data_IF_593018490756
#
_entry.id   IF_593018490756
#
_cell.length_a   1.000
_cell.length_b   1.000
_cell.length_c   1.000
_cell.angle_alpha   90.00
_cell.angle_beta   90.00
_cell.angle_gamma   90.00
#
_symmetry.space_group_name_H-M   'P 1'
#
loop_
_entity.id
_entity.type
_entity.pdbx_description
1 polymer ?
#
# COMPACT_ATOMS: atom_id res chain seq x y z
N UNK A 1 17.15 -14.96 -13.11
CA UNK A 1 15.79 -14.35 -13.11
C UNK A 1 14.95 -15.55 -11.79
N UNK A 2 14.86 -14.72 -11.11
CA UNK A 2 14.26 -15.81 -9.67
C UNK A 2 12.88 -15.18 -9.84
N UNK A 3 11.92 -16.06 -9.12
CA UNK A 3 10.60 -15.69 -8.36
C UNK A 3 10.50 -14.68 -7.26
N UNK A 4 11.66 -14.23 -7.09
CA UNK A 4 11.73 -12.56 -6.18
C UNK A 4 11.62 -11.80 -6.47
N UNK A 5 11.60 -11.28 -8.22
CA UNK A 5 11.36 -10.15 -8.55
C UNK A 5 9.95 -9.85 -8.99
N UNK A 6 9.27 -10.73 -8.60
CA UNK A 6 7.96 -10.18 -8.95
C UNK A 6 7.05 -10.33 -8.01
N UNK A 7 7.40 -10.25 -6.76
CA UNK A 7 6.71 -10.21 -5.20
C UNK A 7 6.03 -8.78 -4.80
N UNK A 8 7.25 -7.48 -5.63
CA UNK A 8 6.47 -6.42 -5.34
C UNK A 8 5.84 -5.59 -6.59
N UNK A 9 5.39 -6.00 -7.58
CA UNK A 9 5.07 -5.39 -8.67
C UNK A 9 3.45 -6.12 -8.76
N UNK A 10 3.16 -7.26 -8.14
CA UNK A 10 1.58 -7.35 -8.00
C UNK A 10 0.82 -6.78 -6.94
N UNK A 11 1.75 -5.74 -6.03
CA UNK A 11 0.94 -5.33 -5.19
C UNK A 11 1.25 -3.57 -5.10
N UNK A 12 2.15 -2.94 -6.01
CA UNK A 12 1.75 -1.48 -6.35
C UNK A 12 0.83 -1.34 -7.56
N UNK A 13 0.95 -2.05 -8.52
CA UNK A 13 -0.33 -1.87 -9.88
C UNK A 13 -0.85 -2.68 -10.08
N UNK A 14 -1.84 -2.46 -9.51
CA UNK A 14 -3.47 -3.66 -9.85
C UNK A 14 -4.22 -2.45 -11.05
N UNK A 15 -3.90 -1.08 -10.83
CA UNK A 15 -4.78 -0.30 -11.89
C UNK A 15 -4.74 -0.46 -13.18
N UNK A 16 -3.49 -1.53 -13.56
CA UNK A 16 -2.97 -1.20 -15.14
C UNK A 16 -3.94 -2.13 -15.88
N UNK A 17 -4.80 -3.31 -15.28
CA UNK A 17 -5.99 -3.78 -15.92
C UNK A 17 -7.65 -2.69 -15.82
N UNK A 18 -8.42 -2.57 -16.82
CA UNK A 18 -9.57 -1.46 -16.71
C UNK A 18 -9.93 -2.42 -16.00
N UNK A 19 -11.11 -1.67 -15.03
CA UNK A 19 -11.96 -2.51 -14.29
C UNK A 19 -12.98 -2.30 -15.00
N UNK A 20 -13.74 -3.89 -15.13
CA UNK A 20 -14.80 -4.20 -15.84
C UNK A 20 -16.14 -3.47 -15.27
N UNK A 21 -16.16 -2.28 -16.08
CA UNK A 21 -17.64 -1.07 -15.38
C UNK A 21 -17.16 -0.41 -16.35
N UNK A 22 -17.47 -0.76 -17.79
CA UNK A 22 -18.11 0.50 -19.24
C UNK A 22 -18.48 -0.87 -20.08
N UNK A 23 -19.93 -1.16 -19.26
CA UNK A 23 -20.91 -1.84 -20.72
C UNK A 23 -20.45 -0.88 -21.58
N UNK A 24 -20.30 -1.17 -23.14
CA UNK A 24 -20.91 -1.23 -24.54
C UNK A 24 -20.27 0.44 -24.78
N UNK A 25 -19.33 0.85 -25.17
CA UNK A 25 -18.62 1.70 -25.43
C UNK A 25 -17.27 1.53 -26.53
N UNK A 26 -17.86 1.45 -27.91
CA UNK A 26 -16.30 1.32 -28.55
C UNK A 26 -15.33 2.52 -28.43
N UNK A 27 -14.80 1.99 -27.16
CA UNK A 27 -13.87 3.41 -26.39
C UNK A 27 -12.40 3.48 -27.96
N UNK A 28 -12.01 4.21 -27.77
CA UNK A 28 -10.60 4.37 -28.82
C UNK A 28 -9.38 3.73 -27.99
N UNK A 29 -8.74 2.28 -28.76
CA UNK A 29 -7.71 1.78 -28.10
C UNK A 29 -6.21 1.97 -28.40
N UNK A 30 -5.46 2.56 -27.78
CA UNK A 30 -4.27 3.11 -27.09
C UNK A 30 -3.12 2.02 -27.11
N UNK A 31 -2.07 2.33 -28.04
CA UNK A 31 -0.74 1.82 -28.08
C UNK A 31 0.02 2.04 -26.97
N UNK A 32 0.10 0.51 -25.98
CA UNK A 32 1.09 1.10 -25.17
C UNK A 32 2.47 0.36 -25.01
N UNK A 33 2.50 -0.80 -25.56
CA UNK A 33 3.65 -1.26 -25.71
C UNK A 33 3.94 -1.96 -27.62
N UNK A 34 4.96 -2.24 -28.10
CA UNK A 34 5.02 -2.83 -29.35
C UNK A 34 6.20 -3.18 -29.60
N UNK A 35 6.59 -4.73 -30.04
CA UNK A 35 7.88 -5.20 -30.52
C UNK A 35 7.57 -5.92 -31.58
N UNK A 36 8.25 -6.35 -32.19
CA UNK A 36 8.24 -7.19 -33.56
C UNK A 36 9.56 -8.48 -32.98
N UNK A 37 8.31 -10.02 -33.25
CA UNK A 37 9.25 -10.95 -32.71
C UNK A 37 10.59 -11.05 -33.96
N UNK A 38 11.90 -11.67 -33.22
CA UNK A 38 12.87 -11.82 -34.03
C UNK A 38 13.01 -13.10 -35.03
N UNK A 39 13.57 -12.71 -36.34
CA UNK A 39 13.63 -13.45 -36.98
C UNK A 39 13.80 -15.06 -37.04
N UNK A 40 14.63 -15.27 -36.17
CA UNK A 40 15.39 -16.47 -35.32
C UNK A 40 14.44 -16.65 -34.35
N UNK A 41 13.58 -16.29 -33.77
CA UNK A 41 12.91 -16.53 -32.57
C UNK A 41 12.50 -18.10 -32.74
N UNK A 42 12.51 -19.04 -31.57
CA UNK A 42 11.57 -20.00 -31.31
C UNK A 42 10.36 -19.95 -30.96
N UNK A 43 9.46 -20.71 -31.44
CA UNK A 43 8.03 -20.35 -31.30
C UNK A 43 7.55 -20.94 -29.32
N UNK A 44 7.64 -19.75 -29.10
CA UNK A 44 7.21 -19.63 -27.14
C UNK A 44 6.02 -18.91 -26.83
N UNK A 45 5.16 -19.33 -26.29
CA UNK A 45 4.20 -18.58 -25.73
C UNK A 45 4.18 -17.50 -25.16
N UNK A 46 3.30 -16.26 -26.29
CA UNK A 46 3.51 -14.98 -26.06
C UNK A 46 3.33 -14.52 -24.42
N UNK A 47 2.53 -14.95 -23.59
CA UNK A 47 2.76 -14.56 -22.06
C UNK A 47 4.38 -14.56 -21.35
N UNK A 48 4.81 -15.63 -21.70
CA UNK A 48 6.50 -16.11 -22.12
C UNK A 48 7.54 -14.95 -22.76
N UNK A 49 7.12 -15.02 -23.48
CA UNK A 49 7.43 -14.10 -24.58
C UNK A 49 7.86 -12.64 -24.33
N UNK A 50 6.21 -11.85 -23.85
CA UNK A 50 6.19 -10.60 -23.28
C UNK A 50 6.78 -10.67 -21.85
N UNK A 51 6.75 -11.47 -20.94
CA UNK A 51 7.41 -11.62 -19.77
C UNK A 51 8.84 -10.84 -19.56
N UNK A 52 9.33 -11.58 -20.79
CA UNK A 52 10.96 -11.56 -20.41
C UNK A 52 11.36 -10.13 -21.01
N UNK A 53 10.52 -9.48 -22.08
CA UNK A 53 10.23 -7.72 -23.14
C UNK A 53 10.08 -6.91 -22.40
N UNK A 54 9.04 -7.02 -21.61
CA UNK A 54 8.10 -5.82 -20.77
C UNK A 54 8.75 -5.82 -19.08
N UNK A 55 9.22 -4.90 -18.94
CA UNK A 55 10.09 -4.32 -17.84
C UNK A 55 8.73 -4.18 -17.08
N UNK A 56 8.64 -4.74 -15.93
CA UNK A 56 6.99 -4.07 -14.58
C UNK A 56 6.13 -4.85 -15.13
N UNK A 57 6.47 -5.90 -15.86
CA UNK A 57 4.93 -6.98 -15.58
C UNK A 57 5.23 -8.35 -15.35
N UNK A 58 4.50 -8.61 -14.45
CA UNK A 58 4.06 -10.26 -13.91
C UNK A 58 3.66 -10.82 -15.27
N UNK A 59 3.74 -12.17 -15.70
CA UNK A 59 2.94 -13.38 -16.45
C UNK A 59 1.77 -13.40 -16.07
N UNK A 60 1.03 -13.18 -14.66
CA UNK A 60 -0.31 -13.39 -14.55
C UNK A 60 -0.80 -12.07 -14.99
N UNK A 61 -0.58 -10.78 -15.11
CA UNK A 61 -0.71 -9.76 -15.08
C UNK A 61 -0.87 -9.79 -17.03
N UNK A 62 0.48 -10.50 -17.54
CA UNK A 62 0.16 -10.56 -19.05
C UNK A 62 -1.02 -11.70 -19.92
N UNK A 63 -1.16 -12.65 -18.73
CA UNK A 63 -2.36 -13.79 -18.95
C UNK A 63 -3.42 -12.52 -19.13
N UNK A 64 -3.73 -11.61 -18.17
CA UNK A 64 -5.17 -11.31 -17.88
C UNK A 64 -5.52 -10.32 -19.02
N UNK A 65 -4.17 -9.61 -19.38
CA UNK A 65 -4.66 -8.69 -20.24
C UNK A 65 -4.85 -9.56 -21.96
N UNK A 66 -3.75 -10.45 -21.98
CA UNK A 66 -3.93 -11.42 -22.99
C UNK A 66 -5.92 -11.97 -22.98
N UNK A 67 -6.36 -12.64 -21.75
CA UNK A 67 -7.63 -12.88 -21.74
C UNK A 67 -8.54 -12.03 -21.74
N UNK A 68 -8.69 -10.68 -21.77
CA UNK A 68 -8.67 -9.79 -21.69
C UNK A 68 -9.37 -8.97 -23.52
N UNK A 69 -8.45 -9.54 -24.18
CA UNK A 69 -8.11 -8.92 -25.60
C UNK A 69 -7.43 -7.77 -25.86
N UNK A 70 -6.78 -7.50 -24.36
CA UNK A 70 -5.73 -6.40 -24.93
C UNK A 70 -4.46 -6.43 -25.57
N UNK A 71 -4.31 -7.68 -25.58
CA UNK A 71 -2.83 -8.21 -26.32
C UNK A 71 -3.28 -8.53 -27.95
N UNK A 72 -2.82 -7.97 -28.68
CA UNK A 72 -2.57 -8.14 -29.99
C UNK A 72 -1.62 -8.87 -31.33
N UNK A 73 -1.45 -9.60 -32.30
CA UNK A 73 -0.45 -9.90 -32.85
C UNK A 73 -1.03 -9.73 -34.41
N UNK A 74 -0.26 -9.31 -34.99
CA UNK A 74 -0.66 -8.19 -36.33
C UNK A 74 -1.79 -7.53 -36.33
N UNK A 75 -2.26 -7.06 -35.19
CA UNK A 75 -3.61 -6.12 -35.38
C UNK A 75 -4.94 -7.45 -34.56
N UNK A 76 -4.56 -8.30 -34.53
CA UNK A 76 -5.64 -9.29 -33.97
C UNK A 76 -5.67 -9.60 -32.72
N UNK A 77 -6.64 -9.52 -31.76
CA UNK A 77 -6.41 -10.34 -30.34
C UNK A 77 -5.92 -11.65 -30.22
N UNK A 78 -5.24 -12.04 -29.39
CA UNK A 78 -4.76 -13.08 -28.76
C UNK A 78 -5.06 -13.87 -27.61
N UNK A 79 -4.53 -14.91 -27.54
CA UNK A 79 -4.95 -15.23 -26.01
C UNK A 79 -3.62 -15.79 -25.27
N UNK A 80 -3.33 -15.95 -24.04
CA UNK A 80 -2.15 -15.87 -23.50
C UNK A 80 -1.30 -17.07 -23.82
N UNK A 81 -2.28 -18.04 -24.46
CA UNK A 81 -1.45 -19.27 -24.86
C UNK A 81 -0.97 -19.45 -26.57
N UNK A 82 -1.21 -18.23 -26.77
CA UNK A 82 -0.78 -18.24 -28.60
C UNK A 82 0.94 -18.36 -28.13
N UNK A 83 1.32 -19.03 -29.92
CA UNK A 83 2.93 -19.15 -30.13
C UNK A 83 3.04 -17.98 -30.58
N UNK A 84 4.17 -17.47 -30.24
CA UNK A 84 4.98 -16.32 -31.16
C UNK A 84 5.53 -16.99 -32.34
N UNK A 85 5.71 -16.50 -33.52
CA UNK A 85 6.15 -16.33 -34.68
C UNK A 85 7.26 -15.69 -35.31
N UNK A 86 8.11 -15.40 -35.71
CA UNK A 86 9.04 -14.99 -36.33
C UNK A 86 8.43 -13.92 -37.26
N UNK A 87 8.92 -12.33 -37.05
CA UNK A 87 7.98 -11.27 -37.84
C UNK A 87 7.21 -11.06 -37.56
N UNK A 88 6.04 -11.95 -36.32
CA UNK A 88 4.85 -11.07 -35.46
C UNK A 88 5.45 -9.96 -34.97
N UNK A 89 3.96 -8.53 -34.99
CA UNK A 89 4.50 -7.44 -34.54
C UNK A 89 3.17 -7.79 -33.53
N UNK A 90 3.72 -7.50 -32.18
CA UNK A 90 2.94 -7.79 -30.86
C UNK A 90 2.74 -6.19 -30.45
N UNK A 91 1.36 -5.59 -30.02
CA UNK A 91 1.39 -4.97 -29.57
C UNK A 91 0.21 -5.01 -28.33
N UNK A 92 0.44 -4.18 -26.98
CA UNK A 92 -0.52 -3.88 -25.91
C UNK A 92 -1.57 -2.98 -26.48
N UNK A 93 -2.51 -3.12 -26.35
CA UNK A 93 -3.74 -1.90 -26.33
C UNK A 93 -4.47 -2.02 -25.27
N UNK A 94 -4.93 -0.42 -25.17
CA UNK A 94 -5.37 -0.28 -23.84
C UNK A 94 -7.06 0.97 -24.35
N UNK A 95 -7.37 0.95 -23.31
CA UNK A 95 -8.83 1.66 -23.57
C UNK A 95 -8.99 3.10 -23.28
N UNK A 96 -7.00 3.17 -22.67
CA UNK A 96 -6.66 4.48 -22.17
C UNK A 96 -5.48 5.35 -22.76
N UNK A 97 -5.27 6.74 -22.38
CA UNK A 97 -4.04 6.80 -23.47
C UNK A 97 -2.58 6.32 -22.68
N UNK A 98 -1.55 6.33 -23.23
CA UNK A 98 -0.17 5.87 -22.60
C UNK A 98 0.28 7.09 -21.98
N UNK A 99 0.05 6.77 -20.64
CA UNK A 99 0.32 7.27 -19.31
C UNK A 99 2.22 7.93 -19.56
N UNK A 100 3.06 8.84 -19.66
CA UNK A 100 4.35 8.97 -19.36
C UNK A 100 4.51 8.51 -18.22
N UNK A 101 4.93 7.08 -17.99
CA UNK A 101 5.44 6.97 -15.98
C UNK A 101 6.89 7.74 -15.67
N UNK A 102 7.19 8.56 -16.52
CA UNK A 102 8.30 9.52 -16.25
C UNK A 102 7.59 10.37 -14.71
N UNK A 103 8.50 9.60 -14.00
CA UNK A 103 8.53 10.71 -12.55
C UNK A 103 8.91 12.10 -12.21
N UNK A 104 7.80 12.78 -12.61
CA UNK A 104 8.11 14.39 -12.27
C UNK A 104 8.90 14.84 -11.34
N UNK A 105 10.05 14.86 -10.81
CA UNK A 105 10.42 15.75 -9.32
C UNK A 105 9.56 16.95 -9.43
N UNK A 106 9.28 17.03 -8.29
CA UNK A 106 8.13 17.83 -7.52
C UNK A 106 8.49 18.77 -6.05
N UNK A 107 9.06 19.77 -5.89
CA UNK A 107 9.55 20.77 -4.88
C UNK A 107 8.51 20.25 -3.65
N UNK A 108 8.65 19.61 -3.09
CA UNK A 108 7.39 18.82 -2.06
C UNK A 108 8.22 18.56 -0.69
N UNK A 109 8.22 19.64 0.56
CA UNK A 109 8.76 19.14 2.06
C UNK A 109 8.73 18.00 2.63
N UNK A 110 9.94 17.55 2.70
CA UNK A 110 9.86 16.02 3.27
C UNK A 110 10.79 16.04 4.64
N UNK A 111 9.90 15.33 5.49
CA UNK A 111 10.30 15.38 6.93
C UNK A 111 11.44 14.04 7.10
N UNK A 112 12.44 14.35 7.09
CA UNK A 112 14.02 13.40 7.13
C UNK A 112 14.65 12.72 8.29
N UNK A 113 13.94 11.77 8.49
CA UNK A 113 14.41 11.41 10.36
C UNK A 113 15.94 10.99 10.41
N UNK A 114 16.27 10.57 8.75
CA UNK A 114 17.68 9.99 8.58
C UNK A 114 18.06 10.16 7.26
N UNK A 115 19.10 10.30 7.39
CA UNK A 115 19.77 10.49 5.61
C UNK A 115 21.58 10.16 5.84
N UNK A 116 22.06 9.14 4.22
CA UNK A 116 22.92 8.73 4.09
C UNK A 116 23.16 8.67 3.00
N UNK A 117 24.84 8.77 2.63
CA UNK A 117 24.65 8.00 0.78
C UNK A 117 23.80 6.95 0.44
N UNK A 118 23.71 5.47 1.21
CA UNK A 118 22.87 4.79 0.94
C UNK A 118 21.62 4.98 1.06
N UNK A 119 20.57 5.28 1.82
CA UNK A 119 19.36 5.30 2.28
C UNK A 119 18.92 6.77 2.95
N UNK A 120 17.79 6.84 2.79
CA UNK A 120 17.00 7.69 3.65
C UNK A 120 16.02 7.24 4.54
N UNK A 121 15.27 7.59 5.62
CA UNK A 121 14.52 7.57 6.48
C UNK A 121 13.50 8.90 6.66
N UNK A 122 12.03 8.62 5.82
CA UNK A 122 11.31 9.62 5.77
C UNK A 122 10.05 9.52 7.45
N UNK A 123 9.54 10.55 7.60
CA UNK A 123 7.83 10.91 8.48
C UNK A 123 7.26 10.86 7.58
N UNK A 124 6.24 10.25 6.85
CA UNK A 124 5.12 10.69 5.80
C UNK A 124 3.99 11.45 6.52
N UNK A 125 4.05 12.15 6.38
CA UNK A 125 2.54 12.97 6.84
C UNK A 125 1.30 11.97 6.27
N UNK A 126 0.27 12.26 6.78
CA UNK A 126 -1.20 11.47 6.06
C UNK A 126 -1.39 12.71 5.23
N UNK A 127 -2.48 12.06 4.20
CA UNK A 127 -2.60 12.21 3.08
C UNK A 127 -1.66 12.82 1.84
N UNK A 128 -0.89 12.55 1.97
CA UNK A 128 0.44 12.10 1.07
C UNK A 128 0.34 10.69 0.56
N UNK A 129 -0.06 10.69 -0.54
CA UNK A 129 0.16 9.25 -1.17
C UNK A 129 1.40 8.77 -1.82
N UNK A 130 2.17 7.42 -1.74
CA UNK A 130 3.18 7.10 -1.85
C UNK A 130 3.91 7.25 -3.66
N UNK A 131 2.98 6.31 -3.74
CA UNK A 131 3.29 6.35 -5.23
C UNK A 131 2.21 7.15 -6.39
N UNK A 132 2.65 7.50 -7.73
CA UNK A 132 1.33 7.79 -8.72
C UNK A 132 0.49 6.19 -8.98
N UNK A 133 -0.83 7.02 -9.13
CA UNK A 133 -1.47 5.78 -9.44
C UNK A 133 -2.90 6.98 -10.02
N UNK A 134 -3.75 6.03 -10.66
CA UNK A 134 -5.34 6.69 -11.08
C UNK A 134 -5.77 7.66 -9.83
N UNK A 135 -5.81 9.03 -10.94
CA UNK A 135 -6.10 9.81 -10.17
C UNK A 135 -5.35 10.73 -9.26
N UNK A 136 -4.10 10.11 -9.32
CA UNK A 136 -2.60 10.60 -8.24
C UNK A 136 -1.26 10.73 -8.84
N UNK A 137 -1.43 11.80 -9.76
CA UNK A 137 -0.38 11.31 -10.95
C UNK A 137 1.31 12.18 -10.58
N UNK A 138 0.71 13.07 -9.53
CA UNK A 138 1.06 14.41 -9.52
C UNK A 138 1.55 14.57 -7.58
N UNK A 139 1.93 15.17 -7.15
CA UNK A 139 1.94 15.58 -5.62
C UNK A 139 2.59 14.33 -4.19
N UNK A 140 2.87 13.38 -5.29
CA UNK A 140 3.10 12.18 -4.67
C UNK A 140 4.73 12.19 -3.47
N UNK A 141 4.84 11.03 -2.98
CA UNK A 141 6.30 10.77 -1.86
C UNK A 141 6.93 10.25 -2.87
N UNK A 142 6.86 9.77 -4.09
CA UNK A 142 7.74 9.31 -4.80
C UNK A 142 8.30 10.82 -5.62
N UNK A 143 7.46 11.75 -5.93
CA UNK A 143 7.57 12.93 -6.71
C UNK A 143 8.53 13.90 -5.74
N UNK A 144 8.29 14.58 -4.51
CA UNK A 144 9.22 14.75 -3.48
C UNK A 144 10.37 14.27 -3.30
N UNK A 145 10.56 12.70 -3.23
CA UNK A 145 11.82 12.14 -3.51
C UNK A 145 12.87 12.12 -4.89
N UNK A 146 12.10 12.28 -6.27
CA UNK A 146 12.61 12.44 -7.17
C UNK A 146 13.44 13.94 -6.82
N UNK A 147 12.89 14.97 -6.16
CA UNK A 147 13.08 16.67 -6.62
C UNK A 147 14.47 15.97 -5.33
N UNK A 148 14.32 15.70 -4.15
CA UNK A 148 15.38 15.62 -3.70
C UNK A 148 16.40 15.06 -3.84
N UNK A 149 16.63 13.51 -4.58
CA UNK A 149 17.43 13.05 -5.19
C UNK A 149 18.43 13.18 -6.34
N UNK A 150 17.49 14.52 -6.93
CA UNK A 150 17.53 14.87 -8.48
C UNK A 150 19.20 14.81 -9.01
N UNK A 151 19.93 15.38 -7.85
CA UNK A 151 21.27 16.00 -8.12
C UNK A 151 22.50 14.61 -7.72
N UNK A 152 22.16 13.63 -7.24
CA UNK A 152 23.23 12.43 -6.97
C UNK A 152 22.84 11.81 -7.97
N UNK A 153 24.46 11.25 -8.38
CA UNK A 153 24.69 10.79 -9.49
C UNK A 153 24.13 9.19 -9.53
N UNK A 154 23.98 8.72 -8.50
CA UNK A 154 22.72 7.07 -8.68
C UNK A 154 21.69 7.39 -8.71
N UNK A 155 20.83 8.25 -9.13
CA UNK A 155 20.10 8.62 -8.99
C UNK A 155 19.51 8.40 -10.20
N UNK A 156 18.24 7.19 -11.02
CA UNK A 156 17.47 7.35 -12.11
C UNK A 156 16.23 7.83 -11.66
N UNK A 157 16.29 8.97 -13.49
CA UNK A 157 14.79 9.41 -13.18
C UNK A 157 13.69 8.54 -14.11
N UNK A 158 14.37 7.75 -14.19
CA UNK A 158 13.29 6.72 -15.38
C UNK A 158 12.64 5.31 -14.27
N UNK A 159 13.66 5.06 -13.27
CA UNK A 159 13.02 4.33 -12.07
C UNK A 159 11.97 4.87 -11.50
N UNK A 160 10.54 4.10 -11.66
CA UNK A 160 9.49 4.66 -11.58
C UNK A 160 9.12 4.50 -10.15
N UNK A 161 9.95 3.38 -8.99
CA UNK A 161 9.73 3.14 -8.11
C UNK A 161 10.87 4.48 -7.26
N UNK A 162 11.88 4.83 -7.87
CA UNK A 162 12.18 5.64 -7.36
C UNK A 162 13.13 5.51 -5.71
N UNK A 163 13.35 3.81 -5.43
CA UNK A 163 14.54 3.63 -4.49
C UNK A 163 12.89 3.31 -2.97
N UNK A 164 11.85 2.96 -3.58
CA UNK A 164 10.48 2.31 -2.82
C UNK A 164 11.08 0.92 -2.77
N UNK A 165 11.04 0.48 -1.29
CA UNK A 165 10.81 -0.52 -0.73
C UNK A 165 9.86 -1.35 -0.14
N UNK A 166 8.96 -0.24 0.68
CA UNK A 166 7.88 -0.87 1.07
C UNK A 166 7.12 0.48 1.00
N UNK A 167 5.55 0.36 1.01
CA UNK A 167 4.52 1.54 1.62
C UNK A 167 3.90 1.64 2.39
N UNK A 168 2.78 2.92 2.94
CA UNK A 168 1.96 3.11 3.46
C UNK A 168 0.77 3.74 2.75
N UNK A 169 -0.38 3.59 3.29
CA UNK A 169 -1.66 3.91 2.96
C UNK A 169 -1.80 5.55 2.92
N UNK A 170 -2.27 6.26 1.84
CA UNK A 170 -2.25 7.95 2.12
C UNK A 170 -2.49 8.71 3.04
N UNK A 171 -3.42 7.95 3.67
CA UNK A 171 -3.71 8.66 5.03
C UNK A 171 -3.28 7.80 6.03
N UNK A 172 -2.43 7.06 6.35
CA UNK A 172 -1.59 6.58 7.11
C UNK A 172 -0.13 7.19 7.11
N UNK A 173 0.11 8.23 8.39
CA UNK A 173 1.55 8.43 8.53
C UNK A 173 2.02 8.09 9.30
N UNK A 174 3.51 8.59 9.11
CA UNK A 174 4.55 7.43 9.72
C UNK A 174 6.11 7.22 9.20
N UNK A 175 6.74 5.95 9.35
CA UNK A 175 7.89 5.99 8.97
C UNK A 175 7.88 5.85 7.63
N UNK A 176 8.99 5.87 6.74
CA UNK A 176 9.19 4.72 5.55
C UNK A 176 10.69 4.45 5.16
N UNK A 177 11.68 4.00 4.91
CA UNK A 177 13.12 3.98 4.77
C UNK A 177 12.52 3.76 3.04
N UNK A 178 13.96 4.55 2.19
CA UNK A 178 14.17 4.90 0.90
C UNK A 178 15.52 4.56 0.26
N UNK A 179 15.95 3.66 -0.13
CA UNK A 179 17.11 3.21 -0.70
C UNK A 179 17.60 4.16 -2.11
N UNK A 180 18.73 4.96 -1.90
CA UNK A 180 19.16 5.92 -2.72
C UNK A 180 20.29 5.16 -3.57
N UNK A 181 20.19 3.84 -3.78
CA UNK A 181 21.14 3.14 -4.35
C UNK A 181 20.38 1.74 -4.77
N UNK A 182 20.45 1.42 -6.05
CA UNK A 182 19.85 -0.03 -6.72
C UNK A 182 20.54 -1.09 -5.74
N UNK A 183 21.76 -1.11 -5.26
CA UNK A 183 22.07 -2.62 -4.46
C UNK A 183 21.24 -2.43 -3.07
N UNK A 184 21.30 -0.84 -2.18
CA UNK A 184 20.25 -0.98 -1.39
C UNK A 184 19.02 -1.10 -1.74
N UNK A 185 18.67 -0.66 -2.81
CA UNK A 185 16.95 -1.32 -2.97
C UNK A 185 17.20 -2.78 -2.94
N UNK A 186 17.53 -3.25 -3.50
CA UNK A 186 17.54 -5.12 -3.60
C UNK A 186 17.90 -5.37 -2.25
N UNK A 187 19.15 -5.13 -1.35
CA UNK A 187 19.27 -5.33 -0.15
C UNK A 187 18.21 -4.97 0.93
N UNK A 188 17.28 -4.32 0.94
CA UNK A 188 16.33 -3.49 1.57
C UNK A 188 15.06 -4.70 1.26
N UNK A 189 15.19 -4.05 -0.38
CA UNK A 189 13.88 -5.02 -0.68
C UNK A 189 13.82 -6.60 -0.01
N UNK A 190 15.27 -7.85 -0.06
CA UNK A 190 15.09 -8.97 0.44
C UNK A 190 15.14 -9.22 1.80
N UNK A 191 15.17 -7.86 2.68
CA UNK A 191 14.59 -7.88 4.20
C UNK A 191 13.37 -7.87 4.40
N UNK A 192 12.73 -6.98 3.28
CA UNK A 192 11.48 -7.15 3.92
C UNK A 192 10.27 -8.45 3.17
N UNK A 193 11.17 -8.68 1.92
CA UNK A 193 11.00 -10.08 1.63
C UNK A 193 10.57 -11.08 2.47
N UNK A 194 11.82 -11.28 3.51
CA UNK A 194 12.14 -12.39 4.14
C UNK A 194 11.72 -12.07 5.67
N UNK A 195 10.60 -10.60 6.05
CA UNK A 195 9.90 -10.50 6.86
C UNK A 195 11.51 -10.53 8.04
N UNK A 196 12.67 -10.10 7.71
CA UNK A 196 13.42 -9.30 8.69
C UNK A 196 13.46 -8.01 9.28
N UNK A 197 12.78 -7.19 8.52
CA UNK A 197 12.03 -6.10 9.13
C UNK A 197 11.43 -5.90 10.51
N UNK A 198 11.67 -4.89 11.46
CA UNK A 198 10.95 -4.96 12.31
C UNK A 198 9.93 -3.49 12.01
N UNK A 199 8.46 -3.72 11.97
CA UNK A 199 7.60 -2.94 11.66
C UNK A 199 6.43 -2.62 12.85
N UNK A 200 5.95 -1.53 13.69
CA UNK A 200 4.81 -1.06 14.47
C UNK A 200 4.57 -0.21 13.98
N UNK A 201 2.96 0.13 14.68
CA UNK A 201 2.16 0.88 13.97
C UNK A 201 1.22 0.77 15.41
N UNK A 202 1.00 1.78 15.75
CA UNK A 202 -0.11 2.65 16.74
C UNK A 202 -1.37 2.69 15.89
N UNK A 203 -2.55 2.17 16.08
CA UNK A 203 -4.02 2.33 15.92
C UNK A 203 -4.93 2.44 17.23
N UNK A 204 -5.94 3.38 16.80
CA UNK A 204 -7.13 3.62 17.79
C UNK A 204 -7.92 3.28 16.90
N UNK A 205 -8.41 2.08 17.96
CA UNK A 205 -9.97 0.95 17.29
C UNK A 205 -11.06 1.45 17.85
N UNK A 206 -12.06 0.90 17.15
CA UNK A 206 -13.92 0.86 17.60
C UNK A 206 -13.66 -0.24 18.89
N UNK A 207 -14.31 -0.02 19.66
CA UNK A 207 -14.74 -0.65 21.19
C UNK A 207 -13.35 -0.99 22.19
N UNK A 208 -13.88 -1.92 23.14
CA UNK A 208 -12.76 -1.94 24.19
C UNK A 208 -12.46 -3.47 23.73
N UNK A 209 -11.25 -3.68 23.62
CA UNK A 209 -10.57 -4.63 23.23
C UNK A 209 -10.59 -6.07 24.69
N UNK A 210 -11.14 -6.68 24.87
CA UNK A 210 -11.49 -7.62 25.83
C UNK A 210 -9.66 -8.08 25.74
N UNK A 211 -9.16 -9.20 24.69
CA UNK A 211 -7.98 -9.51 25.38
C UNK A 211 -6.80 -7.88 25.25
N UNK A 212 -5.79 -8.43 26.14
CA UNK A 212 -4.92 -7.72 25.90
C UNK A 212 -3.79 -7.56 24.75
N UNK A 213 -3.42 -8.72 24.19
CA UNK A 213 -2.57 -9.06 23.14
C UNK A 213 -3.74 -10.37 22.49
N UNK A 214 -3.32 -10.09 21.17
CA UNK A 214 -3.76 -11.03 20.17
C UNK A 214 -3.07 -11.19 18.46
N UNK A 215 -3.37 -12.40 17.77
CA UNK A 215 -2.83 -12.40 16.85
C UNK A 215 -4.01 -12.91 15.63
N UNK A 216 -3.74 -11.84 14.37
CA UNK A 216 -4.87 -12.30 13.41
C UNK A 216 -4.46 -12.48 12.36
N UNK A 217 -4.93 -13.37 11.62
CA UNK A 217 -4.34 -14.66 10.27
C UNK A 217 -5.57 -14.93 9.56
N UNK A 218 -5.04 -14.30 8.41
CA UNK A 218 -5.93 -14.83 7.27
C UNK A 218 -5.56 -14.08 5.91
N UNK A 219 -5.67 -15.11 5.13
CA UNK A 219 -5.92 -14.39 3.66
C UNK A 219 -6.38 -12.96 3.12
N UNK A 220 -5.80 -12.47 2.77
CA UNK A 220 -6.04 -10.56 2.47
C UNK A 220 -6.46 -10.54 0.73
N UNK A 221 -7.56 -10.37 0.19
CA UNK A 221 -7.32 -10.02 -1.24
C UNK A 221 -8.52 -8.95 -1.39
N UNK A 222 -8.78 -8.58 -2.34
CA UNK A 222 -10.14 -7.29 -3.34
C UNK A 222 -11.60 -7.95 -2.41
N UNK A 223 -12.25 -7.21 -1.61
CA UNK A 223 -13.73 -7.02 -1.23
C UNK A 223 -14.53 -7.61 -2.77
N UNK A 224 -15.33 -8.37 -3.16
CA UNK A 224 -15.71 -9.01 -4.13
C UNK A 224 -16.95 -7.95 -4.74
N UNK A 225 -17.70 -7.46 -3.64
CA UNK A 225 -18.33 -6.47 -3.60
C UNK A 225 -18.18 -4.63 -3.63
N UNK A 226 -17.22 -4.79 -2.72
CA UNK A 226 -16.27 -3.25 -3.04
C UNK A 226 -14.78 -3.89 -3.30
N UNK A 227 -14.58 -3.25 -4.65
CA UNK A 227 -13.30 -3.33 -4.91
C UNK A 227 -11.86 -2.80 -4.65
N UNK A 228 -12.54 -1.00 -3.71
CA UNK A 228 -11.79 -0.06 -3.28
C UNK A 228 -11.79 -0.71 -1.54
N UNK A 229 -12.21 -1.97 -1.27
CA UNK A 229 -11.43 -2.36 -0.10
C UNK A 229 -10.97 -3.79 0.16
N UNK A 230 -10.16 -3.93 0.81
CA UNK A 230 -9.76 -5.54 0.97
C UNK A 230 -10.35 -6.26 2.16
N UNK A 231 -10.44 -7.24 1.85
CA UNK A 231 -11.44 -8.50 3.47
C UNK A 231 -10.04 -9.78 3.31
N UNK A 232 -10.90 -10.31 4.40
CA UNK A 232 -10.14 -11.32 5.53
C UNK A 232 -10.72 -12.39 4.58
N UNK A 233 -10.10 -13.72 4.13
CA UNK A 233 -10.47 -15.17 4.08
C UNK A 233 -10.12 -15.75 4.86
N UNK A 234 -10.71 -16.95 5.22
CA UNK A 234 -9.63 -17.75 5.40
C UNK A 234 -8.57 -18.20 5.30
N UNK A 235 -7.50 -18.50 6.40
CA UNK A 235 -6.00 -18.71 5.90
C UNK A 235 -6.06 -20.21 5.47
N UNK A 236 -6.58 -21.03 5.22
CA UNK A 236 -6.76 -22.05 4.09
C UNK A 236 -7.77 -21.96 2.75
N UNK A 237 -7.82 -20.33 2.56
CA UNK A 237 -8.55 -20.19 1.42
C UNK A 237 -7.76 -20.09 0.55
N UNK A 238 -8.17 -20.20 -1.26
CA UNK A 238 -7.13 -20.37 -2.54
C UNK A 238 -7.09 -18.87 -2.79
N UNK A 239 -8.14 -18.24 -2.49
CA UNK A 239 -8.30 -16.78 -2.72
C UNK A 239 -7.14 -15.21 -1.59
N UNK A 240 -6.45 -15.10 -2.07
CA UNK A 240 -6.08 -13.68 -1.52
C UNK A 240 -4.38 -14.12 -1.19
N UNK A 241 -3.71 -13.28 -0.68
CA UNK A 241 -2.39 -13.80 0.20
C UNK A 241 -2.37 -14.00 1.61
N UNK A 242 -1.98 -14.91 2.24
CA UNK A 242 -1.35 -14.56 3.50
C UNK A 242 -1.13 -13.48 4.21
N UNK A 243 -1.59 -12.95 5.55
CA UNK A 243 -1.27 -12.16 6.48
C UNK A 243 -1.63 -12.56 7.46
N UNK A 244 -0.55 -11.59 8.43
CA UNK A 244 -0.92 -12.19 9.94
C UNK A 244 -0.19 -10.37 11.07
N UNK A 245 -1.63 -10.55 10.85
CA UNK A 245 -1.17 -8.78 12.31
C UNK A 245 -1.41 -9.36 13.73
N UNK A 246 -0.07 -9.08 14.78
CA UNK A 246 -0.05 -8.86 16.34
C UNK A 246 -0.39 -7.70 16.73
N UNK A 247 -1.35 -7.98 17.55
CA UNK A 247 -2.04 -6.71 18.68
C UNK A 247 -1.30 -6.42 20.31
N UNK A 248 -1.28 -5.44 20.66
CA UNK A 248 -0.95 -5.51 22.27
C UNK A 248 -1.87 -4.36 22.47
N UNK A 249 -2.70 -4.47 23.65
CA UNK A 249 -3.42 -2.97 24.05
C UNK A 249 -2.24 -2.10 24.64
N UNK A 250 -2.49 -0.97 24.20
CA UNK A 250 -1.52 0.10 25.46
C UNK A 250 -2.91 0.60 26.28
N UNK A 251 -4.09 1.06 25.55
CA UNK A 251 -4.85 2.22 26.74
C UNK A 251 -6.11 1.91 25.96
N UNK A 252 -7.07 1.68 27.23
CA UNK A 252 -8.63 1.11 26.62
C UNK A 252 -9.08 2.63 27.24
N UNK A 253 -10.11 2.87 26.61
CA UNK A 253 -11.39 4.34 26.68
C UNK A 253 -12.56 3.84 26.81
N UNK A 254 -13.04 2.49 26.88
CA UNK A 254 -14.34 1.98 27.25
C UNK A 254 -15.25 1.63 25.52
N UNK A 255 -14.66 3.12 24.94
CA UNK A 255 -15.45 2.78 23.76
C UNK A 255 -14.59 2.58 22.69
N UNK A 256 -13.40 2.95 22.87
CA UNK A 256 -12.14 2.85 22.06
C UNK A 256 -10.99 1.97 22.47
N UNK A 257 -10.21 1.99 22.09
CA UNK A 257 -8.78 1.19 22.00
C UNK A 257 -7.38 1.77 21.19
N UNK A 258 -6.45 1.96 22.04
CA UNK A 258 -5.07 2.66 21.75
C UNK A 258 -4.29 1.13 21.51
N UNK A 259 -4.10 0.78 20.23
CA UNK A 259 -3.12 -0.55 20.39
C UNK A 259 -1.86 -0.12 19.63
N UNK A 260 -1.31 -1.36 19.51
CA UNK A 260 0.42 -1.32 18.97
C UNK A 260 -0.35 -2.46 17.57
N UNK A 261 0.26 -2.64 16.65
CA UNK A 261 -0.07 -3.64 15.76
C UNK A 261 1.26 -3.87 15.16
N UNK A 262 2.14 -5.36 15.09
CA UNK A 262 3.49 -5.45 14.54
C UNK A 262 2.82 -6.59 13.17
N UNK A 263 3.52 -6.11 12.39
CA UNK A 263 3.07 -7.07 11.06
C UNK A 263 4.56 -8.04 10.82
N UNK A 264 3.90 -9.45 10.32
CA UNK A 264 4.56 -10.09 9.71
C UNK A 264 4.76 -9.99 8.55
N UNK A 265 3.39 -9.25 7.76
CA UNK A 265 3.57 -9.04 6.31
C UNK A 265 2.89 -7.76 6.30
N UNK A 266 3.28 -7.56 5.12
CA UNK A 266 2.61 -6.06 4.49
C UNK A 266 1.75 -6.14 3.57
N UNK A 267 0.52 -6.73 3.66
CA UNK A 267 -0.73 -6.56 2.53
C UNK A 267 -1.16 -5.04 2.32
N UNK A 268 -1.68 -4.56 1.26
CA UNK A 268 -2.63 -3.28 0.65
C UNK A 268 -4.10 -3.57 2.23
N UNK A 269 -3.80 -2.40 2.95
CA UNK A 269 -5.00 -2.19 3.85
C UNK A 269 -4.95 -3.08 5.23
N UNK A 270 -3.87 -4.16 5.30
CA UNK A 270 -3.59 -5.21 6.50
C UNK A 270 -4.45 -5.10 7.53
N UNK A 271 -3.87 -4.11 8.43
CA UNK A 271 -4.14 -3.62 9.73
C UNK A 271 -5.63 -3.36 9.82
N UNK A 272 -5.93 -2.50 8.76
CA UNK A 272 -7.06 -1.87 8.46
C UNK A 272 -8.34 -3.26 8.22
N UNK A 273 -8.20 -4.01 7.31
CA UNK A 273 -8.93 -5.16 7.17
C UNK A 273 -8.99 -6.21 8.60
N UNK A 274 -7.55 -6.55 8.93
CA UNK A 274 -7.84 -7.27 10.13
C UNK A 274 -8.39 -6.86 11.40
N UNK A 275 -8.24 -5.03 11.70
CA UNK A 275 -9.73 -5.22 12.92
C UNK A 275 -10.79 -5.05 12.48
N UNK A 276 -11.60 -4.66 11.24
CA UNK A 276 -12.07 -4.90 11.02
C UNK A 276 -13.20 -5.95 11.02
N UNK A 277 -12.15 -7.00 10.59
CA UNK A 277 -12.91 -8.52 10.43
C UNK A 277 -13.13 -9.14 11.90
N UNK A 278 -12.10 -8.20 12.73
CA UNK A 278 -12.33 -9.08 14.19
C UNK A 278 -12.88 -8.02 15.10
N UNK A 279 -14.26 -7.06 14.39
CA UNK A 279 -14.88 -6.05 14.80
C UNK A 279 -14.57 -5.16 15.65
N UNK A 280 -13.35 -4.84 15.54
CA UNK A 280 -12.66 -3.45 15.80
C UNK A 280 -12.37 -3.07 14.59
N UNK A 281 -13.14 -2.06 13.84
CA UNK A 281 -12.42 -1.46 12.69
C UNK A 281 -11.70 0.01 13.28
N UNK A 282 -10.87 0.65 12.56
CA UNK A 282 -10.21 2.19 12.85
C UNK A 282 -11.07 2.95 13.22
N UNK A 283 -11.07 4.08 14.16
CA UNK A 283 -11.75 4.96 13.95
C UNK A 283 -11.07 6.46 13.23
N UNK A 284 -12.67 6.89 12.43
CA UNK A 284 -12.08 7.55 11.69
C UNK A 284 -11.54 6.75 10.55
N UNK A 285 -11.67 5.63 10.04
CA UNK A 285 -11.20 4.80 8.70
C UNK A 285 -12.62 4.75 7.86
N UNK A 286 -13.17 6.05 7.23
CA UNK A 286 -14.39 5.73 6.11
C UNK A 286 -14.64 4.44 5.60
N UNK A 287 -13.69 4.16 4.93
CA UNK A 287 -13.74 3.17 4.13
C UNK A 287 -14.26 1.90 4.59
N UNK A 288 -13.87 1.48 6.14
CA UNK A 288 -13.80 0.47 6.62
C UNK A 288 -14.83 0.64 7.52
N UNK A 289 -15.53 1.69 7.33
CA UNK A 289 -17.23 1.80 8.33
C UNK A 289 -16.82 2.28 9.78
N UNK A 290 -15.42 3.34 10.21
CA UNK A 290 -14.94 3.69 11.02
C UNK A 290 -15.32 4.54 11.74
N UNK A 291 -16.26 5.63 10.76
CA UNK A 291 -16.85 7.42 10.78
C UNK A 291 -18.21 7.09 11.53
N UNK A 292 -18.62 5.71 11.51
CA UNK A 292 -19.86 5.55 11.93
C UNK A 292 -19.84 5.54 13.86
N UNK A 293 -20.55 5.71 14.70
CA UNK A 293 -20.98 5.35 16.13
C UNK A 293 -21.11 3.80 16.57
N UNK A 294 -20.12 2.69 16.53
CA UNK A 294 -20.44 1.61 16.52
C UNK A 294 -20.03 1.34 18.08
N UNK A 295 -19.90 1.92 19.15
CA UNK A 295 -20.18 1.97 20.17
C UNK A 295 -20.67 2.94 20.84
N UNK A 296 -20.86 2.74 22.22
CA UNK A 296 -21.10 4.06 23.47
C UNK A 296 -22.61 4.44 23.10
N UNK A 297 -23.01 5.28 23.84
CA UNK A 297 -24.55 6.31 24.23
C UNK A 297 -24.95 6.81 23.26
N UNK A 298 -26.05 6.64 23.32
CA UNK A 298 -26.97 7.26 22.24
C UNK A 298 -27.49 8.47 22.48
N UNK A 299 -26.93 9.46 23.46
CA UNK A 299 -27.39 11.06 24.23
C UNK A 299 -26.61 11.43 22.60
N UNK A 300 -27.63 13.00 22.58
CA UNK A 300 -27.09 13.85 21.68
C UNK A 300 -25.69 14.51 22.00
N UNK A 301 -25.18 14.42 23.60
CA UNK A 301 -23.31 14.78 23.62
C UNK A 301 -22.96 14.00 23.72
N UNK A 302 -23.03 12.33 23.31
CA UNK A 302 -22.45 11.38 22.92
C UNK A 302 -22.14 12.20 21.49
N UNK A 303 -23.24 11.64 20.55
CA UNK A 303 -23.02 11.98 19.12
C UNK A 303 -22.16 13.42 18.81
N UNK A 304 -22.28 14.50 19.53
CA UNK A 304 -21.47 15.61 19.39
C UNK A 304 -20.02 15.67 20.17
N UNK A 305 -19.76 14.83 20.96
CA UNK A 305 -18.45 14.37 21.05
C UNK A 305 -17.99 13.43 20.36
N UNK A 306 -18.51 12.22 19.64
CA UNK A 306 -17.70 11.78 18.27
C UNK A 306 -17.53 12.66 17.47
N UNK A 307 -18.42 13.54 16.97
CA UNK A 307 -18.44 14.06 15.76
C UNK A 307 -17.49 14.83 15.97
N UNK A 308 -16.86 15.59 17.16
CA UNK A 308 -15.89 16.40 17.48
C UNK A 308 -14.22 15.29 17.76
N UNK A 309 -14.22 14.47 18.02
CA UNK A 309 -13.26 13.88 17.58
C UNK A 309 -12.61 13.21 16.32
N UNK A 310 -13.75 12.61 15.61
CA UNK A 310 -13.74 13.06 14.22
C UNK A 310 -13.67 14.03 13.72
N UNK A 311 -13.74 15.10 13.95
CA UNK A 311 -13.03 16.40 13.43
C UNK A 311 -11.49 16.56 13.54
N UNK A 312 -11.26 15.85 14.71
CA UNK A 312 -9.76 15.86 15.04
C UNK A 312 -8.74 14.92 13.96
N UNK A 313 -9.78 14.17 14.15
CA UNK A 313 -8.80 12.88 13.08
C UNK A 313 -10.01 12.51 12.04
N UNK A 314 -9.87 13.13 10.87
CA UNK A 314 -10.93 13.02 9.61
C UNK A 314 -10.21 11.44 9.26
N UNK A 315 -9.11 10.86 9.24
CA UNK A 315 -8.68 9.59 8.87
C UNK A 315 -8.08 8.40 9.63
N UNK A 316 -8.32 7.12 8.97
CA UNK A 316 -7.97 6.19 9.98
C UNK A 316 -6.86 6.72 10.72
N UNK A 317 -7.09 6.15 11.80
CA UNK A 317 -5.78 6.94 13.38
C UNK A 317 -5.04 5.51 13.14
N UNK A 318 -4.34 5.53 12.39
CA UNK A 318 -3.35 4.57 12.05
C UNK A 318 -2.21 5.60 11.95
N UNK A 319 -0.76 4.90 12.52
CA UNK A 319 0.56 5.72 12.30
C UNK A 319 1.48 4.65 12.51
N UNK A 320 2.45 4.55 11.36
CA UNK A 320 3.95 3.56 11.57
C UNK A 320 4.82 4.31 12.60
N UNK A 321 4.57 3.96 13.53
CA UNK A 321 5.18 4.30 14.49
C UNK A 321 7.26 3.89 15.13
N UNK A 322 7.47 2.53 14.59
CA UNK A 322 8.57 1.98 14.46
C UNK A 322 9.20 1.54 13.00
N UNK A 323 10.05 1.75 13.11
CA UNK A 323 10.82 1.05 11.18
C UNK A 323 12.13 0.72 12.08
N UNK A 324 12.39 -0.64 11.76
CA UNK A 324 13.68 -1.38 12.51
C UNK A 324 14.19 -2.25 10.80
N UNK A 325 15.61 -2.07 10.44
CA UNK A 325 16.22 -3.07 9.44
C UNK A 325 17.45 -2.58 9.46
N UNK A 326 18.54 -3.88 8.85
CA UNK A 326 19.75 -4.43 8.94
C UNK A 326 20.43 -3.26 8.31
N UNK A 327 21.74 -2.16 7.91
CA UNK A 327 21.82 -0.97 7.28
C UNK A 327 22.26 -2.08 5.98
N UNK A 328 22.52 -1.96 4.62
CA UNK A 328 22.47 -2.79 3.68
C UNK A 328 24.31 -3.02 3.43
N UNK A 329 24.85 -1.89 3.55
CA UNK A 329 26.29 -1.44 3.49
C UNK A 329 27.06 -2.10 4.93
N UNK A 330 26.38 -1.01 6.28
CA UNK A 330 27.01 -0.90 7.41
C UNK A 330 27.10 -2.82 7.97
N UNK A 331 25.81 -3.19 7.49
CA UNK A 331 25.60 -4.26 8.74
C UNK A 331 25.01 -4.33 9.91
N UNK A 332 24.96 -3.14 10.03
CA UNK A 332 24.13 -2.84 11.83
C UNK A 332 22.81 -2.49 11.70
N UNK A 333 22.30 -2.65 13.01
CA UNK A 333 20.44 -3.34 13.15
C UNK A 333 20.30 -1.32 13.01
N UNK A 334 19.71 -0.92 12.84
CA UNK A 334 18.98 0.63 12.52
C UNK A 334 17.69 0.54 13.52
N UNK A 335 17.20 1.20 13.95
CA UNK A 335 15.91 0.94 14.78
C UNK A 335 15.72 2.78 15.12
N UNK A 336 14.35 3.21 14.19
CA UNK A 336 13.80 4.37 14.31
C UNK A 336 12.47 4.07 14.80
N UNK A 337 12.17 5.69 15.45
CA UNK A 337 10.86 5.95 16.25
C UNK A 337 10.28 7.50 15.90
N UNK A 338 9.42 7.23 15.78
CA UNK A 338 8.47 8.76 14.95
C UNK A 338 7.74 8.85 16.11
N UNK A 339 7.54 10.63 16.43
CA UNK A 339 6.07 11.11 17.58
C UNK A 339 5.22 10.57 17.06
N UNK A 340 3.87 10.83 17.32
CA UNK A 340 2.30 10.21 17.04
C UNK A 340 1.98 11.63 16.70
N UNK A 341 1.47 11.92 15.53
CA UNK A 341 1.16 13.02 15.28
C UNK A 341 -0.22 13.81 15.59
N UNK A 342 -0.28 15.16 15.34
CA UNK A 342 -0.94 16.32 16.11
C UNK A 342 -2.27 15.51 16.98
N UNK A 343 -2.84 14.68 15.18
CA UNK A 343 -4.38 14.65 15.53
C UNK A 343 -4.61 13.34 16.20
N UNK A 344 -3.76 12.45 16.14
CA UNK A 344 -3.74 11.24 16.88
C UNK A 344 -3.41 11.99 18.76
N UNK A 345 -2.23 12.54 18.70
CA UNK A 345 -2.06 12.77 20.16
C UNK A 345 -3.76 13.54 20.64
N UNK A 346 -4.15 14.42 20.30
CA UNK A 346 -5.04 15.55 20.55
C UNK A 346 -6.62 14.22 20.49
N UNK A 347 -6.50 13.29 19.44
CA UNK A 347 -7.43 12.60 19.81
C UNK A 347 -7.87 11.74 20.97
N UNK A 348 -6.19 11.47 21.72
CA UNK A 348 -6.09 10.14 22.47
C UNK A 348 -6.19 11.14 23.64
N UNK A 349 -6.28 12.39 24.05
CA UNK A 349 -6.38 13.29 24.92
C UNK A 349 -7.54 13.44 25.42
N UNK A 350 -8.48 13.26 23.84
CA UNK A 350 -10.04 13.35 24.01
C UNK A 350 -11.03 12.74 24.57
N UNK A 351 -10.15 11.55 24.23
CA UNK A 351 -10.77 10.28 24.81
C UNK A 351 -10.39 10.07 26.43
N UNK A 352 -8.99 10.41 26.70
CA UNK A 352 -8.87 10.60 27.82
C UNK A 352 -9.78 10.95 28.63
N UNK A 353 -10.12 12.50 28.82
CA UNK A 353 -11.15 13.51 29.33
C UNK A 353 -11.96 12.82 29.25
N UNK A 354 -12.61 12.37 28.43
CA UNK A 354 -14.13 11.61 27.84
C UNK A 354 -13.93 10.45 29.60
N UNK A 355 -12.86 9.58 29.15
CA UNK A 355 -13.04 8.97 30.69
C UNK A 355 -12.94 8.88 31.92
N UNK A 356 -12.37 10.32 32.22
CA UNK A 356 -12.19 11.00 33.49
C UNK A 356 -13.63 11.73 33.74
N UNK A 357 -13.75 12.31 32.79
CA UNK A 357 -15.31 12.51 33.18
C UNK A 357 -16.64 11.92 33.67
N UNK A 358 -16.45 10.84 33.07
CA UNK A 358 -17.17 9.76 33.67
C UNK A 358 -16.96 9.21 34.64
N UNK A 359 -15.89 9.19 34.97
CA UNK A 359 -15.52 8.47 36.15
C UNK A 359 -16.14 9.47 37.61
N UNK A 360 -15.63 10.63 37.40
CA UNK A 360 -16.53 11.97 38.20
C UNK A 360 -18.17 11.66 38.59
N UNK A 361 -18.52 11.67 37.25
CA UNK A 361 -19.96 11.66 37.39
C UNK A 361 -20.72 10.18 38.47
N UNK A 362 -19.83 9.07 38.40
CA UNK A 362 -20.24 7.92 39.28
C UNK A 362 -19.68 8.24 40.18
N UNK A 363 -18.99 8.76 41.20
CA UNK A 363 -18.46 9.07 42.72
C UNK A 363 -19.10 10.31 43.01
N UNK A 364 -19.95 11.16 42.41
CA UNK A 364 -21.14 11.94 43.02
C UNK A 364 -22.62 11.61 42.90
#
# INVERSE_FOLDING_TARGET
MTEEETIFDDELNDDFLPTASNEGGEGELYEHFRVIVDKGQEPVRIDKFLFERMQHSSRNRIQKAADAGYIHVNNAPVKSNYKVRPEDVITLMLDRPKHDDTIEAEDIPLDVVYEDDILMVVNKPAGLVVHPGAGNFHGTLINAIAWHLKDMPSFDPNDPEVGLVHRIDKDTSGLLVIAKTPDAKTALGKQFFNKTTHRSYNAIVWGNMTEDEGRIEGNIARDPKDRLRMTVFPPDSEIGKAAVTHYRVIERFGYTTLIECVLETGRTHQIRAHMKHIGHPLFGDERYGGTEILRGQRSGSYRAFIRNCLALCNRQALHARTLGFVHPVMGEQMDFTSELPADLTALIEKWRGFVSGQADEVVS
#
